data_IF_237040003010
#
_entry.id   IF_237040003010
#
_cell.length_a   1.000
_cell.length_b   1.000
_cell.length_c   1.000
_cell.angle_alpha   90.00
_cell.angle_beta   90.00
_cell.angle_gamma   90.00
#
_symmetry.space_group_name_H-M   'P 1'
#
loop_
_entity.id
_entity.type
_entity.pdbx_description
1 polymer ?
#
# COMPACT_ATOMS: atom_id res chain seq x y z
N UNK A 1 26.61 12.78 -15.82
CA UNK A 1 25.85 13.77 -16.90
C UNK A 1 25.14 15.08 -16.03
N UNK A 2 24.95 15.69 -16.80
CA UNK A 2 24.60 17.16 -15.97
C UNK A 2 23.29 17.21 -16.89
N UNK A 3 22.35 17.75 -15.94
CA UNK A 3 21.16 18.28 -16.10
C UNK A 3 20.35 19.25 -15.67
N UNK A 4 19.68 20.40 -16.29
CA UNK A 4 18.97 21.52 -15.86
C UNK A 4 17.49 21.44 -15.53
N UNK A 5 17.18 21.52 -14.47
CA UNK A 5 16.05 21.50 -13.74
C UNK A 5 15.37 23.14 -13.95
N UNK A 6 14.15 23.31 -14.36
CA UNK A 6 13.83 24.47 -14.19
C UNK A 6 12.60 24.93 -13.33
N UNK A 7 12.08 24.09 -12.91
CA UNK A 7 10.87 24.27 -11.74
C UNK A 7 10.81 22.67 -11.18
N UNK A 8 10.53 21.67 -11.21
CA UNK A 8 10.84 20.69 -10.49
C UNK A 8 11.00 19.23 -11.29
N UNK A 9 11.81 18.59 -10.75
CA UNK A 9 12.04 17.19 -11.72
C UNK A 9 11.72 16.21 -10.64
N UNK A 10 11.48 14.72 -11.04
CA UNK A 10 11.19 13.45 -10.63
C UNK A 10 12.55 12.51 -11.08
N UNK A 11 13.68 11.73 -10.33
CA UNK A 11 14.72 11.32 -10.56
C UNK A 11 14.45 9.91 -10.25
N UNK A 12 14.16 8.59 -10.79
CA UNK A 12 13.68 7.47 -10.67
C UNK A 12 15.35 6.58 -10.64
N UNK A 13 15.48 6.31 -9.88
CA UNK A 13 17.14 5.01 -9.85
C UNK A 13 16.59 3.74 -9.43
N UNK A 14 16.60 2.93 -10.89
CA UNK A 14 16.92 1.27 -10.47
C UNK A 14 17.84 0.48 -10.84
N UNK A 15 17.91 -0.52 -10.07
CA UNK A 15 19.26 -1.31 -10.09
C UNK A 15 19.58 -2.23 -11.23
N UNK A 16 20.99 -2.24 -11.31
CA UNK A 16 20.90 -3.59 -12.70
C UNK A 16 21.68 -4.48 -12.14
N UNK A 17 21.40 -5.26 -12.93
CA UNK A 17 21.99 -7.24 -12.66
C UNK A 17 23.24 -6.89 -12.49
N UNK A 18 24.33 -5.34 -13.60
CA UNK A 18 25.62 -5.29 -12.43
C UNK A 18 25.47 -3.95 -11.63
N UNK A 19 26.90 -3.93 -10.72
CA UNK A 19 27.44 -3.52 -9.71
C UNK A 19 27.59 -1.49 -10.24
N UNK A 20 26.87 -0.74 -9.91
CA UNK A 20 26.89 1.01 -10.68
C UNK A 20 26.83 1.37 -9.40
N UNK A 21 28.28 2.82 -9.69
CA UNK A 21 28.38 3.93 -9.51
C UNK A 21 27.67 5.10 -10.37
N UNK A 22 26.87 5.86 -9.75
CA UNK A 22 26.01 6.37 -11.27
C UNK A 22 26.32 8.18 -10.25
N UNK A 23 26.97 8.91 -11.07
CA UNK A 23 26.84 10.34 -10.94
C UNK A 23 26.14 11.48 -11.50
N UNK A 24 24.88 11.83 -11.27
CA UNK A 24 23.65 13.01 -11.83
C UNK A 24 24.18 14.05 -11.27
N UNK A 25 24.65 15.66 -12.15
CA UNK A 25 24.55 16.74 -11.81
C UNK A 25 23.06 17.48 -11.93
N UNK A 26 23.04 18.00 -11.49
CA UNK A 26 21.47 19.15 -10.91
C UNK A 26 21.70 20.20 -11.82
N UNK A 27 21.15 20.80 -12.19
CA UNK A 27 21.48 22.70 -11.85
C UNK A 27 20.12 23.70 -12.08
N UNK A 28 20.17 24.42 -11.55
CA UNK A 28 19.00 25.15 -11.64
C UNK A 28 19.07 25.82 -13.21
N UNK A 29 18.24 26.52 -13.93
CA UNK A 29 18.15 27.07 -15.17
C UNK A 29 18.79 28.28 -14.99
N UNK A 30 18.31 28.84 -14.38
CA UNK A 30 18.69 30.66 -14.25
C UNK A 30 20.41 30.49 -12.83
N UNK A 31 20.35 29.26 -12.57
CA UNK A 31 21.92 29.07 -11.96
C UNK A 31 22.03 29.99 -10.41
N UNK A 32 21.02 31.04 -10.35
CA UNK A 32 21.23 31.80 -9.20
C UNK A 32 19.85 31.04 -8.04
N UNK A 33 18.97 30.10 -8.61
CA UNK A 33 18.39 29.44 -7.48
C UNK A 33 18.63 28.66 -7.18
N UNK A 34 19.00 28.23 -5.76
CA UNK A 34 19.31 27.01 -4.78
C UNK A 34 18.19 25.79 -5.30
N UNK A 35 19.01 24.57 -5.26
CA UNK A 35 17.78 23.57 -5.51
C UNK A 35 17.84 22.59 -3.85
N UNK A 36 16.21 22.44 -3.74
CA UNK A 36 15.84 21.13 -3.07
C UNK A 36 15.94 19.78 -3.47
N UNK A 37 16.32 19.69 -2.58
CA UNK A 37 16.01 17.56 -2.91
C UNK A 37 14.99 16.89 -1.70
N UNK A 38 14.27 15.68 -2.36
CA UNK A 38 13.83 15.05 -0.97
C UNK A 38 13.74 13.71 -1.99
N UNK A 39 13.80 12.91 -1.03
CA UNK A 39 14.00 11.00 -1.61
C UNK A 39 12.40 10.73 -0.81
N UNK A 40 11.57 10.52 -2.06
CA UNK A 40 9.87 10.22 -1.85
C UNK A 40 10.36 8.56 -1.12
N UNK A 41 10.48 7.57 -1.88
CA UNK A 41 10.92 6.18 -1.89
C UNK A 41 12.13 5.57 -1.83
N UNK A 42 12.38 5.39 -0.91
CA UNK A 42 13.96 4.70 -0.64
C UNK A 42 14.38 3.20 -0.38
N UNK A 43 14.59 2.07 -1.44
CA UNK A 43 14.68 0.77 -0.75
C UNK A 43 16.27 0.39 -1.45
N UNK A 44 17.12 0.05 -0.69
CA UNK A 44 18.65 0.16 -0.84
C UNK A 44 19.10 -1.81 -1.04
N UNK A 45 19.32 -2.49 -1.88
CA UNK A 45 19.33 -3.96 -1.59
C UNK A 45 20.21 -4.22 -0.83
N UNK A 46 22.08 -3.26 -0.56
CA UNK A 46 22.31 -4.11 0.18
C UNK A 46 22.57 -2.88 1.58
N UNK A 47 23.36 -2.99 3.02
CA UNK A 47 24.10 -2.46 3.65
C UNK A 47 25.52 -1.59 3.27
N UNK A 48 25.69 -2.16 2.08
CA UNK A 48 27.13 -1.05 1.34
C UNK A 48 26.86 -0.57 0.40
N UNK A 49 25.44 -0.07 -0.07
CA UNK A 49 24.75 0.42 -0.88
C UNK A 49 24.34 1.78 -0.25
N UNK A 50 24.50 3.55 -0.80
CA UNK A 50 23.75 4.10 -0.82
C UNK A 50 23.93 5.22 -1.86
N UNK A 51 23.46 6.18 -0.56
CA UNK A 51 22.69 8.27 -2.23
C UNK A 51 23.59 8.87 -1.15
N UNK A 52 24.96 9.49 -2.03
CA UNK A 52 25.50 10.69 -1.00
C UNK A 52 25.32 11.91 -1.85
N UNK A 53 25.09 13.09 -1.47
CA UNK A 53 24.36 14.54 -1.67
C UNK A 53 25.92 15.07 -1.64
N UNK A 54 25.84 15.87 -2.60
CA UNK A 54 26.72 17.02 -2.57
C UNK A 54 25.98 18.43 -3.12
N UNK A 55 26.88 19.66 -2.01
CA UNK A 55 26.78 20.69 -2.43
C UNK A 55 27.31 21.73 -3.65
N UNK A 56 26.58 21.60 -4.98
CA UNK A 56 27.26 21.96 -6.20
C UNK A 56 27.66 21.00 -6.69
N UNK A 57 28.77 20.97 -7.62
CA UNK A 57 29.22 19.69 -8.45
C UNK A 57 30.58 18.96 -8.11
N UNK A 58 30.06 17.69 -7.87
CA UNK A 58 31.18 16.76 -7.48
C UNK A 58 32.70 16.53 -7.59
N UNK A 59 32.83 17.16 -8.64
CA UNK A 59 34.14 17.45 -9.43
C UNK A 59 34.98 18.60 -8.69
N UNK A 60 34.55 19.46 -8.61
CA UNK A 60 35.11 20.67 -8.15
C UNK A 60 35.43 20.19 -6.77
N UNK A 61 36.71 21.36 -6.05
CA UNK A 61 37.62 20.55 -4.86
C UNK A 61 36.97 21.49 -3.98
N UNK A 62 35.72 22.11 -3.94
CA UNK A 62 34.71 22.97 -3.04
C UNK A 62 33.70 22.39 -2.49
N UNK A 63 33.19 20.73 -3.06
CA UNK A 63 31.91 20.16 -2.96
C UNK A 63 32.00 19.86 -1.75
N UNK A 64 30.73 19.75 -0.85
CA UNK A 64 31.08 19.57 0.79
C UNK A 64 29.85 18.32 0.55
N UNK A 65 29.84 17.37 1.33
CA UNK A 65 29.01 16.21 1.17
C UNK A 65 27.74 16.74 1.84
N UNK A 66 26.57 17.26 1.78
CA UNK A 66 25.37 17.66 2.13
C UNK A 66 24.62 16.52 2.91
N UNK A 67 24.69 15.55 2.77
CA UNK A 67 23.82 13.77 3.37
C UNK A 67 24.62 12.58 2.37
N UNK A 68 24.39 11.94 3.63
CA UNK A 68 24.95 10.63 3.18
C UNK A 68 23.50 9.41 3.62
N UNK A 69 23.06 8.60 2.73
CA UNK A 69 21.70 8.22 3.22
C UNK A 69 22.82 6.73 2.74
N UNK A 70 22.28 5.69 3.64
CA UNK A 70 21.86 4.25 3.84
C UNK A 70 20.76 3.58 4.02
N UNK A 71 20.82 2.04 3.62
CA UNK A 71 19.48 1.78 3.93
C UNK A 71 18.96 1.39 5.37
N UNK A 72 17.04 1.28 5.29
CA UNK A 72 16.32 2.57 6.26
C UNK A 72 15.95 1.66 7.61
N UNK A 73 16.51 1.42 8.72
CA UNK A 73 15.96 2.13 9.83
C UNK A 73 15.43 3.00 9.94
N UNK A 74 15.86 4.35 9.92
CA UNK A 74 14.90 5.51 10.41
C UNK A 74 14.57 6.67 9.87
N UNK A 75 15.89 6.70 8.29
CA UNK A 75 15.79 7.98 7.91
C UNK A 75 14.22 9.15 7.15
N UNK A 76 14.42 9.96 8.17
CA UNK A 76 13.23 10.44 7.78
C UNK A 76 13.31 11.44 6.66
N UNK A 77 12.52 11.64 5.59
CA UNK A 77 11.99 12.30 4.66
C UNK A 77 12.92 14.22 5.22
N UNK A 78 13.85 13.83 4.93
CA UNK A 78 14.12 15.33 5.14
C UNK A 78 14.57 16.28 3.93
N UNK A 79 14.05 17.56 3.70
CA UNK A 79 14.15 17.82 2.64
C UNK A 79 15.69 19.15 2.89
N UNK A 80 16.46 18.09 1.58
CA UNK A 80 17.82 18.86 1.22
C UNK A 80 17.78 19.98 0.74
N UNK A 81 18.68 20.99 1.09
CA UNK A 81 18.79 22.36 0.15
C UNK A 81 20.08 22.63 -0.13
N UNK A 82 20.72 22.81 -1.22
CA UNK A 82 21.74 23.46 -1.71
C UNK A 82 21.73 25.23 -1.04
N UNK A 83 23.40 25.15 -0.91
CA UNK A 83 23.80 26.56 -0.95
C UNK A 83 23.72 27.28 -2.48
N UNK A 84 24.36 26.69 -3.27
CA UNK A 84 24.30 27.12 -4.59
C UNK A 84 23.23 26.81 -5.33
N UNK A 85 23.23 26.82 -6.88
CA UNK A 85 22.28 26.80 -7.51
C UNK A 85 22.67 24.96 -8.14
N UNK A 86 23.18 24.19 -7.94
CA UNK A 86 23.60 22.55 -8.16
C UNK A 86 23.67 22.05 -6.83
N UNK A 87 23.03 20.93 -7.26
CA UNK A 87 23.11 19.77 -6.76
C UNK A 87 23.81 18.51 -7.38
N UNK A 88 24.68 17.41 -6.43
CA UNK A 88 25.12 16.52 -7.12
C UNK A 88 24.50 15.17 -6.32
N UNK A 89 24.00 14.18 -7.27
CA UNK A 89 23.67 13.27 -6.50
C UNK A 89 24.94 12.17 -6.96
N UNK A 90 25.66 11.26 -6.43
CA UNK A 90 26.08 10.11 -6.28
C UNK A 90 25.49 9.04 -5.64
N UNK A 91 25.21 7.80 -6.79
CA UNK A 91 24.89 6.67 -6.46
C UNK A 91 25.41 5.53 -5.95
N UNK A 92 25.97 4.52 -5.28
CA UNK A 92 26.34 3.42 -5.62
C UNK A 92 25.61 2.22 -4.82
N UNK A 93 25.49 1.53 -6.17
CA UNK A 93 24.43 0.61 -5.73
C UNK A 93 25.25 -1.02 -6.30
N UNK A 94 25.83 -2.02 -5.61
CA UNK A 94 26.02 -3.65 -5.78
C UNK A 94 24.40 -4.17 -7.09
N UNK A 95 24.73 -5.38 -7.61
CA UNK A 95 23.95 -5.80 -8.23
C UNK A 95 22.93 -6.37 -7.39
N UNK A 96 21.52 -5.63 -8.07
CA UNK A 96 20.31 -6.25 -7.18
C UNK A 96 19.24 -6.63 -8.18
N UNK A 97 18.36 -7.16 -8.46
CA UNK A 97 16.89 -6.75 -8.56
C UNK A 97 16.41 -5.24 -8.80
N UNK A 98 16.23 -5.19 -10.15
CA UNK A 98 15.62 -3.47 -10.64
C UNK A 98 14.12 -3.51 -10.51
N UNK A 99 13.49 -4.69 -10.42
CA UNK A 99 11.81 -4.63 -9.66
C UNK A 99 11.86 -4.04 -8.35
N UNK A 100 12.61 -4.36 -7.51
CA UNK A 100 11.89 -3.90 -5.80
C UNK A 100 12.92 -3.12 -5.36
N UNK A 101 14.06 -2.75 -5.69
CA UNK A 101 15.16 -2.20 -5.64
C UNK A 101 15.67 -0.52 -6.12
N UNK A 102 15.63 0.33 -5.28
CA UNK A 102 15.91 1.50 -6.11
C UNK A 102 15.80 2.92 -5.40
N UNK A 103 15.21 4.00 -5.65
CA UNK A 103 15.07 5.45 -5.30
C UNK A 103 14.12 6.25 -6.08
N UNK A 104 12.78 6.64 -5.76
CA UNK A 104 12.63 8.09 -6.14
C UNK A 104 13.10 9.07 -5.55
N UNK A 105 13.48 10.29 -6.11
CA UNK A 105 13.46 11.28 -5.64
C UNK A 105 13.02 12.02 -6.15
N UNK A 106 12.56 13.90 -5.81
CA UNK A 106 12.10 15.20 -6.18
C UNK A 106 13.38 16.19 -5.90
N UNK A 107 13.31 16.67 -7.43
CA UNK A 107 14.44 18.04 -7.34
C UNK A 107 13.52 19.30 -7.63
N UNK A 108 13.40 20.03 -7.19
CA UNK A 108 12.90 21.70 -7.13
C UNK A 108 13.77 22.79 -6.83
N UNK A 109 13.59 23.64 -7.81
CA UNK A 109 13.75 24.63 -7.67
C UNK A 109 13.67 25.58 -6.28
N UNK A 110 14.27 26.51 -5.74
CA UNK A 110 14.05 27.73 -4.53
C UNK A 110 13.69 28.89 -4.80
N UNK A 111 12.53 29.48 -4.16
CA UNK A 111 11.45 28.95 -3.58
C UNK A 111 10.57 27.66 -4.86
N UNK A 112 10.20 27.28 -4.04
CA UNK A 112 8.97 26.10 -4.79
C UNK A 112 8.03 27.06 -5.14
N UNK A 113 8.22 27.38 -6.78
CA UNK A 113 6.64 27.27 -7.38
C UNK A 113 5.90 26.56 -6.73
N UNK A 114 4.37 27.29 -6.23
CA UNK A 114 3.77 26.55 -5.78
C UNK A 114 2.87 26.79 -6.77
N UNK A 115 3.19 24.92 -7.53
CA UNK A 115 1.84 24.62 -8.71
C UNK A 115 0.87 24.14 -7.48
N UNK A 116 -0.17 24.83 -7.43
CA UNK A 116 -1.14 24.69 -6.40
C UNK A 116 -1.98 23.33 -7.30
N UNK A 117 -1.81 22.44 -6.60
CA UNK A 117 -2.38 21.07 -5.85
C UNK A 117 -3.81 21.61 -4.72
N UNK A 118 -4.78 21.85 -5.39
CA UNK A 118 -5.64 22.13 -4.30
C UNK A 118 -5.75 20.82 -3.60
N UNK A 119 -6.04 20.78 -2.26
CA UNK A 119 -5.93 19.68 -1.33
C UNK A 119 -7.20 19.30 -1.67
N UNK A 120 -8.02 19.65 -2.18
CA UNK A 120 -9.64 19.01 -2.60
C UNK A 120 -9.65 18.31 -3.90
N UNK A 121 -8.11 17.53 -4.78
CA UNK A 121 -8.05 16.94 -5.72
C UNK A 121 -8.36 15.82 -5.73
N UNK A 122 -9.13 15.37 -6.38
CA UNK A 122 -9.47 13.53 -6.17
C UNK A 122 -8.94 13.31 -7.93
N UNK A 123 -8.47 12.05 -7.73
CA UNK A 123 -8.86 10.87 -8.73
C UNK A 123 -10.14 10.08 -8.59
N UNK A 124 -11.23 9.87 -9.84
CA UNK A 124 -12.41 9.73 -9.76
C UNK A 124 -12.51 8.91 -10.83
N UNK A 125 -12.41 7.47 -10.59
CA UNK A 125 -12.82 5.92 -11.50
C UNK A 125 -14.22 5.88 -11.67
N UNK A 126 -14.95 5.86 -11.83
CA UNK A 126 -16.33 5.75 -11.95
C UNK A 126 -17.28 5.57 -13.46
N UNK A 127 -18.35 5.20 -13.22
CA UNK A 127 -19.68 4.40 -14.18
C UNK A 127 -18.67 3.63 -15.33
N UNK A 128 -17.52 2.78 -15.10
CA UNK A 128 -16.89 2.11 -15.93
C UNK A 128 -16.49 0.72 -16.07
N UNK A 129 -16.98 -0.08 -16.82
CA UNK A 129 -16.64 -1.65 -17.59
C UNK A 129 -15.48 -1.81 -17.43
N UNK A 130 -14.49 -2.35 -16.47
CA UNK A 130 -12.70 -2.62 -16.65
C UNK A 130 -13.09 -4.34 -16.46
N UNK A 131 -12.78 -5.60 -17.90
CA UNK A 131 -13.07 -6.58 -17.77
C UNK A 131 -11.80 -7.36 -18.57
N UNK A 132 -11.73 -8.25 -18.40
CA UNK A 132 -10.56 -9.65 -19.50
C UNK A 132 -9.17 -8.95 -19.31
N UNK A 133 -9.06 -8.05 -18.20
CA UNK A 133 -7.56 -7.53 -18.30
C UNK A 133 -6.38 -8.77 -17.93
N UNK A 134 -5.29 -8.51 -18.74
CA UNK A 134 -4.46 -9.90 -18.09
C UNK A 134 -3.77 -9.17 -17.19
N UNK A 135 -3.20 -8.18 -16.56
CA UNK A 135 -2.24 -7.33 -15.58
C UNK A 135 -3.32 -7.00 -14.65
N UNK A 136 -4.76 -7.07 -14.37
CA UNK A 136 -5.82 -7.02 -13.33
C UNK A 136 -6.33 -5.43 -13.90
N UNK A 137 -7.05 -4.85 -13.18
CA UNK A 137 -8.04 -4.02 -13.84
C UNK A 137 -7.45 -2.42 -13.30
N UNK A 138 -7.00 -2.47 -12.15
CA UNK A 138 -6.76 -1.44 -11.33
C UNK A 138 -5.53 -1.45 -10.44
N UNK A 139 -4.07 -0.18 -10.97
CA UNK A 139 -3.00 -0.17 -10.37
C UNK A 139 -2.63 0.91 -10.51
N UNK A 140 -2.60 1.52 -8.61
CA UNK A 140 -2.71 2.62 -8.35
C UNK A 140 -1.51 3.15 -7.16
N UNK A 141 -0.25 3.73 -7.99
CA UNK A 141 0.37 4.06 -6.65
C UNK A 141 0.72 5.15 -6.93
N UNK A 142 1.44 6.22 -5.55
CA UNK A 142 1.30 7.26 -4.91
C UNK A 142 2.60 7.38 -4.47
N UNK A 143 3.29 8.57 -4.26
CA UNK A 143 4.70 9.04 -3.15
C UNK A 143 4.77 9.70 -3.80
N UNK A 144 4.78 10.59 -1.93
CA UNK A 144 4.55 12.53 -1.95
C UNK A 144 4.47 12.60 -0.44
N UNK A 145 4.25 13.80 -0.22
CA UNK A 145 4.34 14.31 0.69
C UNK A 145 2.51 14.53 1.24
N UNK A 146 1.65 14.79 0.83
CA UNK A 146 0.18 14.54 0.53
C UNK A 146 -0.14 14.57 -1.01
N UNK A 147 -0.82 13.39 -1.44
CA UNK A 147 -1.65 12.83 -2.33
C UNK A 147 -2.86 12.86 -2.82
N UNK A 148 -3.30 13.37 -3.78
CA UNK A 148 -4.89 13.26 -4.10
C UNK A 148 -5.85 12.74 -3.41
N UNK A 149 -7.31 12.82 -2.97
CA UNK A 149 -8.52 11.88 -2.42
C UNK A 149 -8.35 10.73 -3.90
N UNK A 150 -8.90 9.66 -3.30
CA UNK A 150 -8.98 8.54 -4.54
C UNK A 150 -10.36 8.38 -4.31
N UNK A 151 -11.50 8.13 -5.55
CA UNK A 151 -12.76 7.46 -5.06
C UNK A 151 -12.96 6.70 -6.40
N UNK A 152 -13.39 5.48 -6.41
CA UNK A 152 -13.32 4.34 -7.43
C UNK A 152 -15.29 3.86 -7.15
N UNK A 153 -16.22 4.68 -7.88
CA UNK A 153 -17.52 4.18 -7.74
C UNK A 153 -18.67 3.98 -8.80
N UNK A 154 -19.27 3.05 -8.56
CA UNK A 154 -20.22 2.32 -9.42
C UNK A 154 -19.62 2.01 -10.81
N UNK A 155 -18.59 1.43 -10.88
CA UNK A 155 -18.02 0.26 -11.67
C UNK A 155 -18.32 -1.08 -11.71
N UNK A 156 -17.89 -1.92 -12.80
CA UNK A 156 -18.38 -3.07 -13.11
C UNK A 156 -16.96 -3.65 -13.21
N UNK A 157 -16.24 -4.87 -12.70
CA UNK A 157 -14.76 -5.21 -12.26
C UNK A 157 -14.80 -6.69 -12.67
N UNK A 158 -15.03 -7.10 -14.07
CA UNK A 158 -14.81 -8.82 -13.86
C UNK A 158 -13.97 -9.31 -15.24
N UNK A 159 -13.99 -10.13 -13.96
CA UNK A 159 -12.83 -11.50 -14.93
C UNK A 159 -11.32 -10.77 -15.05
N UNK A 160 -10.79 -9.92 -14.68
CA UNK A 160 -9.34 -9.55 -14.51
C UNK A 160 -8.32 -10.09 -13.92
N UNK A 161 -7.40 -10.10 -14.43
CA UNK A 161 -6.25 -11.56 -13.92
C UNK A 161 -6.93 -12.86 -14.55
N UNK A 162 -5.93 -13.95 -14.71
CA UNK A 162 -6.02 -15.27 -15.16
C UNK A 162 -5.22 -15.95 -14.44
N UNK A 163 -5.70 -17.39 -14.13
CA UNK A 163 -5.18 -18.35 -13.23
C UNK A 163 -4.38 -18.84 -14.36
N UNK A 164 -3.03 -19.26 -14.02
CA UNK A 164 -2.44 -19.91 -15.17
C UNK A 164 -2.29 -20.97 -14.31
N UNK A 165 -3.21 -22.38 -15.37
CA UNK A 165 -3.39 -23.16 -15.43
C UNK A 165 -2.66 -24.60 -14.67
N UNK A 166 -2.49 -25.38 -14.15
CA UNK A 166 -2.00 -26.08 -13.23
C UNK A 166 -0.38 -25.36 -12.16
N UNK A 167 -0.56 -23.85 -12.13
CA UNK A 167 -0.07 -23.45 -10.86
C UNK A 167 -0.56 -23.22 -10.24
N UNK A 168 -0.47 -22.74 -8.96
CA UNK A 168 -0.99 -21.50 -8.24
C UNK A 168 -0.65 -19.85 -8.14
N UNK A 169 -0.56 -19.75 -9.83
CA UNK A 169 0.06 -18.45 -9.91
C UNK A 169 -1.28 -17.62 -11.08
N UNK A 170 -1.55 -16.19 -10.61
CA UNK A 170 -1.94 -15.58 -11.28
C UNK A 170 -1.46 -14.72 -12.03
N UNK A 171 -1.94 -14.49 -13.08
CA UNK A 171 -1.08 -13.25 -14.04
C UNK A 171 -0.64 -11.23 -13.33
N UNK A 172 -1.42 -12.04 -11.46
CA UNK A 172 -1.52 -10.18 -11.05
C UNK A 172 -1.44 -10.53 -10.18
N UNK A 173 -0.97 -9.91 -8.88
CA UNK A 173 -1.12 -9.94 -7.62
C UNK A 173 -2.13 -9.35 -7.25
N UNK A 174 -3.39 -8.71 -7.55
CA UNK A 174 -4.71 -8.64 -6.91
C UNK A 174 -5.12 -7.72 -8.27
N UNK A 175 -6.45 -7.87 -8.62
CA UNK A 175 -7.38 -7.17 -9.97
C UNK A 175 -7.39 -5.61 -9.56
N UNK A 176 -7.38 -5.35 -8.20
CA UNK A 176 -7.23 -3.92 -7.86
C UNK A 176 -6.46 -3.87 -6.63
N UNK A 177 -5.57 -2.78 -7.17
CA UNK A 177 -4.33 -2.50 -6.08
C UNK A 177 -4.08 -1.45 -6.18
N UNK A 178 -3.97 -0.77 -4.42
CA UNK A 178 -4.10 0.40 -4.79
C UNK A 178 -2.32 0.35 -3.55
N UNK A 179 -1.10 1.31 -3.58
CA UNK A 179 -0.04 1.53 -3.04
C UNK A 179 -0.24 2.84 -2.65
N UNK A 180 -0.92 3.68 -1.38
CA UNK A 180 -0.98 4.81 -0.95
C UNK A 180 -0.27 5.33 0.12
N UNK A 181 0.43 6.16 0.09
CA UNK A 181 1.59 6.88 0.53
C UNK A 181 0.97 8.14 0.92
N UNK A 182 0.81 8.43 2.19
CA UNK A 182 0.22 9.51 2.98
C UNK A 182 -0.82 10.27 1.61
N UNK A 183 -1.76 9.36 1.43
CA UNK A 183 -3.23 9.53 0.72
C UNK A 183 -3.83 9.83 2.72
N UNK A 184 -5.16 10.62 2.08
CA UNK A 184 -6.10 10.87 3.32
C UNK A 184 -7.01 10.13 3.59
N UNK A 185 -7.78 10.11 2.01
CA UNK A 185 -8.84 9.46 1.66
C UNK A 185 -9.20 8.36 0.17
N UNK A 186 -9.58 6.99 0.79
CA UNK A 186 -9.86 6.37 -0.23
C UNK A 186 -11.63 6.15 -0.37
N UNK A 187 -12.34 6.01 -1.16
CA UNK A 187 -13.66 5.78 -1.40
C UNK A 187 -13.92 4.58 -2.31
N UNK A 188 -14.31 3.97 -1.26
CA UNK A 188 -14.38 2.87 -2.80
C UNK A 188 -16.06 1.82 -2.43
N UNK A 189 -16.60 2.17 -3.54
CA UNK A 189 -17.96 2.26 -2.98
C UNK A 189 -18.99 1.50 -4.20
N UNK A 190 -20.32 1.23 -4.04
CA UNK A 190 -21.77 0.82 -4.87
C UNK A 190 -20.58 0.08 -6.45
N UNK A 191 -19.53 -0.84 -6.21
CA UNK A 191 -18.76 -1.57 -7.31
C UNK A 191 -18.81 -2.79 -6.84
N UNK A 192 -19.11 -3.35 -8.12
CA UNK A 192 -19.43 -5.04 -8.68
C UNK A 192 -17.80 -5.50 -8.87
N UNK A 193 -17.60 -6.07 -7.92
CA UNK A 193 -16.25 -7.20 -8.38
C UNK A 193 -16.64 -8.38 -8.16
N UNK A 194 -16.10 -9.28 -9.52
CA UNK A 194 -16.84 -10.16 -9.97
C UNK A 194 -15.75 -11.18 -10.85
N UNK A 195 -15.70 -12.62 -10.51
CA UNK A 195 -14.49 -13.30 -11.05
C UNK A 195 -13.36 -12.90 -11.73
N UNK A 196 -12.51 -12.08 -10.66
CA UNK A 196 -11.53 -12.14 -10.63
C UNK A 196 -10.63 -12.71 -9.90
N UNK A 197 -9.24 -12.81 -10.61
CA UNK A 197 -8.04 -13.44 -9.58
C UNK A 197 -8.39 -12.59 -7.84
N UNK A 198 -8.89 -12.93 -7.43
CA UNK A 198 -8.93 -11.99 -6.11
C UNK A 198 -9.90 -10.72 -5.84
N UNK A 199 -9.84 -9.73 -4.97
CA UNK A 199 -10.55 -8.55 -5.37
C UNK A 199 -9.88 -7.48 -4.92
N UNK A 200 -10.19 -6.63 -4.04
CA UNK A 200 -9.75 -5.44 -3.74
C UNK A 200 -8.19 -5.61 -2.75
N UNK A 201 -7.35 -5.44 -3.30
CA UNK A 201 -5.38 -4.82 -2.20
C UNK A 201 -5.57 -3.44 -2.13
N UNK A 202 -5.81 -2.84 -0.89
CA UNK A 202 -4.80 -1.77 -0.45
C UNK A 202 -3.49 -1.90 0.79
N UNK A 203 -2.83 -0.87 0.48
CA UNK A 203 -1.51 -1.06 0.93
C UNK A 203 -1.42 0.27 1.51
N UNK A 204 -1.42 0.86 2.59
CA UNK A 204 -0.84 2.13 3.56
C UNK A 204 0.10 2.20 4.01
N UNK A 205 0.46 3.23 3.74
CA UNK A 205 2.04 4.04 4.84
C UNK A 205 1.58 5.58 5.10
N UNK A 206 1.86 5.91 6.27
CA UNK A 206 1.73 7.61 6.31
C UNK A 206 2.98 7.93 7.31
N UNK A 207 3.53 9.17 7.02
CA UNK A 207 4.70 9.47 7.44
C UNK A 207 4.30 10.46 9.13
N UNK A 208 2.77 10.97 8.78
CA UNK A 208 2.06 11.49 10.52
C UNK A 208 0.72 11.05 10.60
N UNK A 209 0.10 11.44 11.35
CA UNK A 209 -1.08 11.38 11.75
C UNK A 209 -1.65 12.26 11.20
N UNK A 210 -1.44 13.28 10.41
CA UNK A 210 -2.14 14.29 9.82
C UNK A 210 -2.08 13.68 8.04
N UNK A 211 -1.30 12.27 7.81
CA UNK A 211 -1.44 12.17 6.46
C UNK A 211 -2.09 10.84 6.37
N UNK A 212 -2.45 10.24 7.87
CA UNK A 212 -3.31 8.47 7.78
C UNK A 212 -4.17 8.92 6.90
N UNK A 213 -4.62 6.99 6.22
CA UNK A 213 -5.47 6.83 5.11
C UNK A 213 -6.95 6.71 5.96
N UNK A 214 -7.92 7.21 6.23
CA UNK A 214 -9.58 7.11 6.16
C UNK A 214 -9.90 6.63 4.88
N UNK A 215 -9.96 5.08 5.20
CA UNK A 215 -10.33 4.45 3.85
C UNK A 215 -11.84 4.27 4.22
N UNK A 216 -12.96 4.24 3.19
CA UNK A 216 -14.13 3.94 3.37
C UNK A 216 -14.85 2.90 2.05
N UNK A 217 -15.25 1.80 2.36
CA UNK A 217 -15.49 0.63 1.58
C UNK A 217 -17.12 0.39 1.89
N UNK A 218 -17.49 0.55 0.98
CA UNK A 218 -18.87 0.32 0.94
C UNK A 218 -20.41 0.13 0.06
N UNK A 219 -21.03 -0.35 -0.03
CA UNK A 219 -22.36 -1.24 -0.65
C UNK A 219 -21.87 -1.85 -1.66
N UNK A 220 -20.36 -2.19 -2.22
CA UNK A 220 -19.59 -3.01 -3.10
C UNK A 220 -20.44 -4.95 -3.07
N UNK A 221 -20.29 -5.30 -3.87
CA UNK A 221 -20.80 -6.62 -4.32
C UNK A 221 -19.04 -7.43 -4.37
N UNK A 222 -18.35 -7.64 -4.38
CA UNK A 222 -17.74 -9.17 -4.05
C UNK A 222 -18.00 -10.58 -3.98
N UNK A 223 -17.99 -11.00 -5.38
CA UNK A 223 -18.83 -12.81 -5.95
C UNK A 223 -17.82 -13.23 -6.93
N UNK A 224 -18.19 -14.71 -6.32
CA UNK A 224 -17.53 -15.23 -7.65
C UNK A 224 -15.72 -15.43 -7.46
N UNK A 225 -15.11 -14.33 -6.31
CA UNK A 225 -13.71 -14.25 -6.86
C UNK A 225 -12.57 -15.53 -6.59
N UNK A 226 -11.76 -15.62 -7.08
CA UNK A 226 -10.88 -17.23 -7.19
C UNK A 226 -9.69 -16.98 -6.31
N UNK A 227 -8.78 -17.61 -5.92
CA UNK A 227 -7.12 -18.26 -5.28
C UNK A 227 -7.21 -17.06 -4.38
N UNK A 228 -6.99 -15.48 -4.25
CA UNK A 228 -6.95 -14.56 -3.58
C UNK A 228 -7.92 -13.82 -2.96
N UNK A 229 -7.53 -13.21 -1.78
CA UNK A 229 -8.70 -12.69 -0.72
C UNK A 229 -9.51 -11.89 -1.43
N UNK A 230 -10.92 -11.81 -1.20
CA UNK A 230 -11.70 -10.48 -2.11
C UNK A 230 -11.14 -9.55 -1.51
N UNK A 231 -10.85 -9.22 0.35
CA UNK A 231 -10.39 -7.87 0.29
C UNK A 231 -9.31 -8.15 1.51
N UNK A 232 -8.37 -7.01 0.97
CA UNK A 232 -7.33 -7.10 1.55
C UNK A 232 -6.50 -5.76 1.96
N UNK A 233 -6.30 -5.10 3.27
CA UNK A 233 -6.27 -3.86 3.83
C UNK A 233 -4.96 -4.24 4.47
N UNK A 234 -3.21 -3.58 4.10
CA UNK A 234 -2.57 -3.88 5.24
C UNK A 234 -1.83 -2.56 5.16
N UNK A 235 -1.98 -1.73 6.12
CA UNK A 235 -0.64 -0.69 7.21
C UNK A 235 0.94 -1.48 6.98
N UNK A 236 1.24 -0.80 6.34
CA UNK A 236 2.83 -0.82 6.27
C UNK A 236 3.66 -0.45 7.77
N UNK A 237 3.10 -0.06 8.70
CA UNK A 237 3.80 0.61 9.71
C UNK A 237 2.02 0.58 10.67
N UNK A 238 3.43 0.26 12.15
CA UNK A 238 2.15 -0.01 13.52
C UNK A 238 1.31 1.41 13.84
N UNK A 239 2.48 2.79 13.47
CA UNK A 239 2.16 3.51 13.60
C UNK A 239 2.59 4.88 12.46
N UNK A 240 2.03 5.59 12.24
CA UNK A 240 0.77 6.05 12.60
C UNK A 240 -0.20 5.19 11.85
N UNK A 241 -1.45 4.94 13.05
CA UNK A 241 -2.41 3.80 12.36
C UNK A 241 -3.58 4.67 11.51
N UNK A 242 -3.77 3.43 10.13
CA UNK A 242 -4.53 3.60 9.09
C UNK A 242 -5.97 3.28 9.45
N UNK A 243 -6.83 4.08 9.20
CA UNK A 243 -8.45 3.57 9.69
C UNK A 243 -9.34 3.33 8.76
N UNK A 244 -10.13 2.12 8.59
CA UNK A 244 -10.73 1.71 7.62
C UNK A 244 -12.43 1.20 8.29
N UNK A 245 -13.72 1.91 6.86
CA UNK A 245 -15.00 1.90 7.42
C UNK A 245 -15.18 0.78 6.50
N UNK A 246 -16.24 -0.39 6.79
CA UNK A 246 -16.10 -1.32 5.89
C UNK A 246 -17.57 -1.68 6.20
N UNK A 247 -18.55 -1.27 5.59
CA UNK A 247 -20.38 -1.40 5.86
C UNK A 247 -20.83 -1.69 4.15
N UNK A 248 -21.92 -2.64 4.88
CA UNK A 248 -23.04 -2.75 3.77
C UNK A 248 -22.24 -3.33 2.59
N UNK A 249 -21.49 -4.16 2.38
CA UNK A 249 -20.82 -5.04 1.42
C UNK A 249 -21.09 -6.30 1.90
N UNK A 250 -21.44 -7.09 0.21
CA UNK A 250 -21.98 -8.24 0.24
C UNK A 250 -20.78 -9.19 -0.22
N UNK A 251 -20.51 -9.85 0.47
CA UNK A 251 -19.14 -10.76 -0.37
C UNK A 251 -19.99 -12.45 -0.14
N UNK A 252 -19.78 -12.65 -1.45
CA UNK A 252 -20.73 -14.12 -1.63
C UNK A 252 -19.91 -15.08 -2.44
N UNK A 253 -19.78 -16.25 -2.25
CA UNK A 253 -18.81 -17.41 -3.62
C UNK A 253 -17.19 -17.38 -3.68
N UNK A 254 -17.41 -16.30 -2.88
CA UNK A 254 -15.54 -16.37 -2.85
C UNK A 254 -14.88 -17.66 -2.46
N UNK A 255 -13.93 -17.87 -3.30
CA UNK A 255 -12.83 -18.75 -3.16
C UNK A 255 -11.35 -19.04 -3.54
N UNK A 256 -10.99 -19.10 -1.65
CA UNK A 256 -9.31 -18.79 -1.56
C UNK A 256 -9.15 -19.78 -0.36
N UNK A 257 -8.93 -20.83 -1.09
CA UNK A 257 -8.92 -22.28 0.02
C UNK A 257 -7.49 -21.85 0.69
N UNK A 258 -6.46 -21.20 0.37
CA UNK A 258 -4.88 -21.22 1.15
C UNK A 258 -4.92 -19.53 1.37
N UNK A 259 -6.06 -18.44 1.57
CA UNK A 259 -5.97 -17.74 1.71
C UNK A 259 -6.86 -16.82 2.51
N UNK A 260 -7.27 -15.83 3.48
CA UNK A 260 -8.33 -15.31 3.91
C UNK A 260 -9.00 -14.72 3.01
N UNK A 261 -10.43 -14.87 2.83
CA UNK A 261 -11.18 -13.92 2.28
C UNK A 261 -10.85 -12.51 2.95
N UNK A 262 -11.32 -11.95 3.97
CA UNK A 262 -10.88 -10.65 4.34
C UNK A 262 -9.89 -10.50 5.09
N UNK A 263 -9.23 -10.26 4.72
CA UNK A 263 -8.12 -9.59 5.76
C UNK A 263 -7.62 -7.98 5.91
N UNK A 264 -7.47 -7.91 7.03
CA UNK A 264 -6.98 -6.82 8.10
C UNK A 264 -5.99 -6.66 9.01
N UNK A 265 -4.94 -5.98 8.07
CA UNK A 265 -3.47 -6.14 8.93
C UNK A 265 -3.15 -4.57 9.22
N UNK A 266 -2.91 -4.65 10.07
CA UNK A 266 -1.93 -3.18 10.93
C UNK A 266 -2.65 -1.47 10.82
N UNK A 267 -4.42 -2.44 10.68
CA UNK A 267 -5.39 -1.26 10.80
C UNK A 267 -6.30 -0.80 11.50
N UNK A 268 -6.98 -0.11 12.13
CA UNK A 268 -7.39 0.16 12.83
C UNK A 268 -8.85 -0.05 12.00
N UNK A 269 -9.96 -1.01 12.23
CA UNK A 269 -11.42 -1.00 11.53
C UNK A 269 -12.47 -0.97 11.64
N UNK A 270 -13.30 -0.71 11.45
CA UNK A 270 -15.12 -0.67 11.78
C UNK A 270 -15.43 -1.31 10.74
N UNK A 271 -16.03 -2.72 10.75
CA UNK A 271 -16.57 -3.43 10.22
C UNK A 271 -17.76 -4.20 10.70
N UNK A 272 -19.06 -3.38 9.64
CA UNK A 272 -20.17 -3.23 10.26
C UNK A 272 -21.51 -3.57 9.10
N UNK A 273 -22.65 -3.76 9.57
CA UNK A 273 -23.69 -4.63 8.68
C UNK A 273 -23.08 -4.95 6.93
N UNK A 274 -22.46 -5.78 7.06
CA UNK A 274 -21.63 -6.50 6.21
C UNK A 274 -22.68 -8.15 6.43
N UNK A 275 -22.23 -8.28 4.69
CA UNK A 275 -23.12 -9.68 4.58
C UNK A 275 -22.28 -10.09 3.88
N UNK A 276 -21.77 -11.62 4.75
CA UNK A 276 -20.88 -12.70 4.28
C UNK A 276 -21.36 -13.88 4.28
N UNK A 277 -21.51 -14.68 2.60
CA UNK A 277 -22.48 -15.82 2.58
C UNK A 277 -21.85 -16.92 1.87
N UNK A 278 -21.70 -17.65 2.32
CA UNK A 278 -21.09 -18.92 1.09
C UNK A 278 -19.63 -18.75 0.73
N UNK A 279 -18.59 -17.82 1.37
CA UNK A 279 -17.54 -18.39 1.11
C UNK A 279 -16.52 -19.25 1.46
N UNK A 280 -15.49 -19.53 0.86
CA UNK A 280 -14.43 -20.75 1.31
C UNK A 280 -13.06 -19.99 1.50
N UNK A 281 -12.96 -20.06 2.31
CA UNK A 281 -11.27 -19.78 2.49
C UNK A 281 -10.56 -19.93 3.95
N UNK A 282 -8.94 -19.82 4.08
CA UNK A 282 -8.61 -20.16 4.92
C UNK A 282 -8.69 -19.93 6.13
N UNK A 283 -9.30 -18.78 6.26
CA UNK A 283 -10.64 -18.33 7.66
C UNK A 283 -11.48 -17.50 6.57
N UNK A 284 -12.44 -16.60 6.97
CA UNK A 284 -13.27 -16.07 6.33
C UNK A 284 -12.94 -14.63 6.78
N UNK A 285 -12.15 -14.02 7.73
CA UNK A 285 -11.97 -12.65 8.24
C UNK A 285 -10.95 -12.98 9.12
N UNK A 286 -9.88 -11.88 8.98
CA UNK A 286 -8.60 -12.31 9.72
C UNK A 286 -8.08 -10.62 10.38
N UNK A 287 -7.78 -11.00 11.66
CA UNK A 287 -7.83 -9.22 12.12
C UNK A 287 -6.32 -9.40 12.58
N UNK A 288 -5.15 -8.64 12.46
CA UNK A 288 -4.07 -8.60 12.71
C UNK A 288 -3.08 -7.90 13.01
N UNK A 289 -2.04 -7.68 13.59
CA UNK A 289 -1.09 -6.70 13.39
C UNK A 289 -0.36 -5.93 14.47
N UNK A 290 -1.04 -5.62 15.46
CA UNK A 290 -0.95 -4.83 17.07
C UNK A 290 -0.52 -5.81 18.04
N UNK A 291 0.51 -6.51 17.43
CA UNK A 291 1.02 -7.51 18.86
C UNK A 291 2.05 -6.43 19.68
N UNK A 292 1.94 -6.46 21.24
CA UNK A 292 2.61 -5.82 21.86
C UNK A 292 2.23 -4.81 22.10
N UNK A 293 1.44 -3.72 21.78
CA UNK A 293 1.06 -2.33 21.86
C UNK A 293 -0.16 -2.49 23.28
N UNK A 294 0.12 -1.74 23.72
CA UNK A 294 -0.21 -0.77 24.73
C UNK A 294 -1.28 0.15 24.63
N UNK A 295 -1.52 0.79 23.33
CA UNK A 295 -2.22 1.41 22.99
C UNK A 295 -3.69 1.18 23.06
N UNK A 296 -4.62 2.12 23.43
CA UNK A 296 -6.24 1.26 23.14
C UNK A 296 -6.95 1.81 21.80
N UNK A 297 -6.39 0.68 20.68
CA UNK A 297 -6.65 0.89 19.38
C UNK A 297 -8.11 0.20 19.50
N UNK A 298 -9.10 0.55 19.51
CA UNK A 298 -10.21 -0.01 19.15
C UNK A 298 -10.62 -0.67 17.64
N UNK A 299 -10.78 -1.43 17.24
CA UNK A 299 -11.28 -2.05 16.08
C UNK A 299 -12.55 -3.14 16.36
N UNK A 300 -13.41 -2.80 15.55
CA UNK A 300 -15.13 -2.75 15.79
C UNK A 300 -15.54 -3.81 14.99
N UNK A 301 -15.83 -5.16 15.18
CA UNK A 301 -16.91 -6.31 14.37
C UNK A 301 -18.38 -6.31 14.60
N UNK A 302 -19.04 -5.51 14.34
CA UNK A 302 -20.44 -5.43 14.72
C UNK A 302 -21.49 -5.51 13.91
N UNK A 303 -22.69 -6.13 13.87
CA UNK A 303 -24.05 -6.35 13.03
C UNK A 303 -24.09 -6.67 11.83
N UNK A 304 -23.03 -7.48 11.55
CA UNK A 304 -22.22 -8.61 10.15
C UNK A 304 -23.07 -9.79 10.62
N UNK A 305 -23.53 -10.41 9.08
CA UNK A 305 -23.99 -11.40 9.17
C UNK A 305 -23.02 -12.72 7.95
N UNK A 306 -22.67 -13.94 9.23
CA UNK A 306 -22.31 -14.67 8.59
C UNK A 306 -22.88 -15.99 8.30
N UNK A 307 -22.67 -16.74 6.89
CA UNK A 307 -23.84 -17.99 6.75
C UNK A 307 -23.01 -18.78 5.68
N UNK A 308 -23.02 -19.56 5.82
CA UNK A 308 -22.91 -21.01 5.18
C UNK A 308 -21.35 -20.79 4.42
N UNK A 309 -20.48 -20.09 5.49
CA UNK A 309 -19.29 -19.72 5.13
C UNK A 309 -18.43 -21.51 5.48
N UNK A 310 -17.44 -21.36 5.06
CA UNK A 310 -16.60 -22.90 5.10
C UNK A 310 -14.85 -21.96 5.66
N UNK A 311 -14.07 -22.84 6.52
CA UNK A 311 -13.03 -22.35 6.89
C UNK A 311 -12.04 -23.62 6.13
N UNK A 312 -11.10 -23.63 5.42
CA UNK A 312 -10.60 -25.34 4.83
C UNK A 312 -9.45 -24.85 5.79
N UNK A 313 -9.04 -24.83 7.43
CA UNK A 313 -7.91 -24.73 7.88
C UNK A 313 -7.80 -26.05 8.70
N UNK A 314 -7.40 -27.18 8.32
CA UNK A 314 -7.42 -28.29 9.23
C UNK A 314 -7.11 -28.10 10.70
N UNK A 315 -6.31 -27.21 11.15
CA UNK A 315 -6.04 -27.33 12.46
C UNK A 315 -7.14 -27.07 13.39
N UNK A 316 -7.71 -25.20 12.59
CA UNK A 316 -8.21 -24.24 13.11
C UNK A 316 -9.17 -24.17 12.04
N UNK A 317 -10.78 -24.65 12.00
CA UNK A 317 -11.29 -24.22 10.96
C UNK A 317 -12.08 -23.19 11.83
N UNK A 318 -11.84 -21.65 11.65
CA UNK A 318 -12.50 -20.87 12.28
C UNK A 318 -13.23 -19.74 11.33
N UNK A 319 -14.20 -19.27 11.57
CA UNK A 319 -14.59 -17.99 10.98
C UNK A 319 -13.83 -17.38 10.98
N UNK A 320 -13.65 -16.50 12.02
CA UNK A 320 -12.34 -15.04 12.54
C UNK A 320 -11.71 -16.08 12.92
N UNK A 321 -10.54 -14.88 12.61
CA UNK A 321 -9.12 -15.33 12.81
C UNK A 321 -8.65 -13.83 13.50
N UNK A 322 -8.64 -13.91 15.23
CA UNK A 322 -8.32 -12.76 15.77
C UNK A 322 -6.79 -12.69 16.60
N UNK A 323 -6.35 -12.07 15.82
CA UNK A 323 -5.00 -12.22 16.26
C UNK A 323 -4.03 -11.07 17.19
N UNK A 324 -4.88 -9.85 17.28
CA UNK A 324 -4.23 -8.66 18.24
C UNK A 324 -4.98 -7.93 18.89
N UNK A 325 -5.30 -7.33 20.30
CA UNK A 325 -5.62 -7.09 21.26
C UNK A 325 -6.56 -6.04 20.57
N UNK A 326 -7.38 -5.63 21.47
CA UNK A 326 -8.33 -4.56 20.58
C UNK A 326 -9.38 -4.57 19.79
N UNK A 327 -9.95 -5.94 19.61
CA UNK A 327 -11.26 -5.92 18.89
C UNK A 327 -12.21 -6.01 19.63
N UNK A 328 -13.30 -5.86 19.16
CA UNK A 328 -14.50 -5.54 19.77
C UNK A 328 -15.52 -6.38 18.50
N UNK A 329 -16.12 -7.58 19.45
CA UNK A 329 -17.31 -8.33 18.41
C UNK A 329 -18.30 -8.18 19.17
N UNK A 330 -19.91 -7.49 18.44
CA UNK A 330 -20.91 -7.26 19.05
C UNK A 330 -21.94 -7.51 17.97
N UNK A 331 -23.16 -8.23 18.27
CA UNK A 331 -24.17 -8.87 17.80
C UNK A 331 -23.57 -9.39 16.00
N UNK A 332 -23.03 -10.20 16.14
CA UNK A 332 -22.77 -10.84 14.84
C UNK A 332 -23.64 -11.81 14.82
N UNK A 333 -24.13 -12.87 13.59
CA UNK A 333 -25.32 -13.70 13.30
C UNK A 333 -23.94 -14.42 12.49
N UNK A 334 -23.50 -15.70 13.47
CA UNK A 334 -23.03 -16.79 12.70
C UNK A 334 -23.82 -18.03 12.73
N UNK A 335 -24.05 -18.76 11.34
CA UNK A 335 -24.32 -19.65 10.93
C UNK A 335 -23.44 -20.21 9.83
N UNK A 336 -22.73 -20.73 10.06
CA UNK A 336 -21.28 -21.37 9.47
C UNK A 336 -20.94 -23.02 9.79
N UNK A 337 -21.78 -24.26 9.38
CA UNK A 337 -22.19 -25.36 9.90
C UNK A 337 -20.96 -26.22 9.35
N UNK A 338 -20.23 -25.57 8.75
CA UNK A 338 -18.77 -26.54 8.49
C UNK A 338 -17.59 -26.24 9.25
N UNK A 339 -17.93 -24.93 9.62
CA UNK A 339 -16.69 -24.36 10.98
C UNK A 339 -16.70 -25.11 12.03
N UNK A 340 -15.65 -25.79 12.66
CA UNK A 340 -15.86 -26.07 14.00
C UNK A 340 -15.71 -24.64 14.89
N UNK A 341 -15.30 -23.58 14.64
CA UNK A 341 -15.17 -21.98 15.45
C UNK A 341 -15.88 -20.84 14.58
N UNK A 342 -16.65 -20.02 15.86
CA UNK A 342 -16.83 -19.04 15.13
C UNK A 342 -16.19 -17.92 15.29
N UNK A 343 -15.07 -17.95 16.09
CA UNK A 343 -14.12 -16.99 16.31
C UNK A 343 -12.80 -17.85 17.01
N UNK A 344 -12.05 -17.39 16.51
CA UNK A 344 -10.36 -18.00 16.93
C UNK A 344 -9.70 -17.10 17.35
N UNK A 345 -9.59 -16.16 18.73
CA UNK A 345 -8.57 -15.69 19.55
C UNK A 345 -7.43 -16.56 19.58
N UNK A 346 -5.89 -16.03 19.15
CA UNK A 346 -4.92 -16.20 19.57
C UNK A 346 -3.69 -15.13 19.78
N UNK A 347 -3.31 -14.89 20.49
CA UNK A 347 -2.35 -14.38 20.62
C UNK A 347 -0.80 -14.83 20.33
N UNK A 348 -0.26 -14.01 18.65
CA UNK A 348 0.64 -14.22 18.47
C UNK A 348 1.86 -14.41 19.47
N UNK A 349 2.17 -15.23 19.69
CA UNK A 349 3.31 -15.55 20.30
C UNK A 349 4.60 -15.66 19.10
N UNK A 350 3.93 -16.23 18.12
CA UNK A 350 4.94 -16.49 16.89
C UNK A 350 6.23 -15.45 16.70
N UNK A 351 6.99 -15.14 17.55
CA UNK A 351 8.56 -15.11 16.66
C UNK A 351 9.28 -16.34 16.37
N UNK A 352 8.21 -16.71 14.70
CA UNK A 352 8.79 -17.37 14.07
C UNK A 352 9.37 -16.86 12.62
N UNK A 353 10.41 -16.97 12.66
CA UNK A 353 11.78 -16.12 12.03
C UNK A 353 11.31 -15.83 10.28
#
# INVERSE_FOLDING_TARGET
KDIVVYERMIVHFKYSDQPLSCIKIFRSHLGSKSLGLRLLQLNLAHESDYVSLYDGILYNKTSEIIRFVKSPKSQRRRFIKSTVGSISLKTTARAASSRNYGFIAEIVTLPIAAIGFNRNTEHNISYSIINNNFMGAINYACAGEVNPHISVAWNKIINNCRHIPNTNISTCDMPIQFQLQNTQSLHFHNNLVMKNQGGLKVTADSSGFATTLQAVIHNNLFTENANLPALNITGLRIAPQQHITIYRNFFSDNIAPYENIIQLVQVISNFTFNYIYSNIGFHILQMSGFHGIRLPLQSSTSHNGFYWNEATNIQNKGTIFALSNGQYYVHNIFYNPENNYEIIAATSNNRSK
#
